data_IF_313154448021
#
_entry.id   IF_313154448021
#
_cell.length_a   1.000
_cell.length_b   1.000
_cell.length_c   1.000
_cell.angle_alpha   90.00
_cell.angle_beta   90.00
_cell.angle_gamma   90.00
#
_symmetry.space_group_name_H-M   'P 1'
#
loop_
_entity.id
_entity.type
_entity.pdbx_description
1 polymer ?
#
# COMPACT_ATOMS: atom_id res chain seq x y z
N UNK A 1 -3.52 -12.19 9.40
CA UNK A 1 -3.37 -10.96 8.69
C UNK A 1 -4.18 -10.46 7.50
N UNK A 2 -4.58 -9.33 8.08
CA UNK A 2 -5.87 -8.79 6.77
C UNK A 2 -4.73 -8.50 5.45
N UNK A 3 -5.17 -9.10 4.21
CA UNK A 3 -4.50 -9.21 3.12
C UNK A 3 -4.77 -8.05 2.44
N UNK A 4 -4.01 -7.48 1.86
CA UNK A 4 -3.79 -5.93 0.99
C UNK A 4 -4.69 -6.03 -0.33
N UNK A 5 -5.79 -5.85 -0.28
CA UNK A 5 -6.14 -5.80 -1.93
C UNK A 5 -5.50 -4.75 -2.53
N UNK A 6 -5.11 -5.15 -3.73
CA UNK A 6 -4.67 -3.76 -4.30
C UNK A 6 -5.96 -2.84 -5.13
N UNK A 7 -6.67 -3.22 -5.27
CA UNK A 7 -8.03 -3.32 -5.99
C UNK A 7 -8.95 -1.99 -5.31
N UNK A 8 -8.55 -2.21 -4.01
CA UNK A 8 -9.54 -1.88 -3.03
C UNK A 8 -8.92 -0.95 -1.69
N UNK A 9 -7.64 -1.45 -1.72
CA UNK A 9 -7.06 -0.85 -0.54
C UNK A 9 -7.06 0.87 -0.45
N UNK A 10 -8.01 1.30 0.70
CA UNK A 10 -8.11 2.51 1.05
C UNK A 10 -6.90 3.47 2.42
N UNK A 11 -6.57 4.41 1.82
CA UNK A 11 -5.59 5.08 3.01
C UNK A 11 -5.72 5.04 4.73
N UNK A 12 -7.36 4.57 4.95
CA UNK A 12 -7.72 3.92 6.22
C UNK A 12 -6.93 2.34 6.54
N UNK A 13 -7.17 1.55 5.15
CA UNK A 13 -6.66 0.29 5.43
C UNK A 13 -4.92 0.42 5.51
N UNK A 14 -4.19 1.21 4.79
CA UNK A 14 -2.86 1.44 5.04
C UNK A 14 -2.33 1.99 6.33
N UNK A 15 -3.18 2.92 7.12
CA UNK A 15 -2.81 3.80 8.67
C UNK A 15 -3.02 2.18 9.25
N UNK A 16 -4.15 1.61 9.34
CA UNK A 16 -4.20 0.12 10.11
C UNK A 16 -3.36 -0.46 10.04
N UNK A 17 -3.22 -1.00 8.95
CA UNK A 17 -1.39 -1.92 8.99
C UNK A 17 -0.11 -1.54 9.04
N UNK A 18 0.33 0.05 9.10
CA UNK A 18 1.24 0.47 9.67
C UNK A 18 1.45 0.64 11.16
N UNK A 19 0.13 0.70 11.73
CA UNK A 19 -0.11 0.77 13.21
C UNK A 19 0.10 -0.62 13.96
N UNK A 20 -0.56 -1.61 13.04
CA UNK A 20 -0.66 -3.06 13.34
C UNK A 20 1.18 -3.40 13.41
N UNK A 21 2.23 -2.84 11.98
CA UNK A 21 3.66 -3.44 11.89
C UNK A 21 4.40 -2.10 13.31
N UNK A 22 3.38 -1.35 14.14
CA UNK A 22 4.58 -0.18 14.47
C UNK A 22 5.15 0.65 14.55
N UNK A 23 5.00 0.93 12.87
CA UNK A 23 5.97 1.76 12.00
C UNK A 23 5.47 3.30 11.74
N UNK A 24 6.13 4.51 12.09
CA UNK A 24 6.01 5.56 10.88
C UNK A 24 5.80 5.96 10.18
N UNK A 25 5.28 7.03 9.57
CA UNK A 25 4.41 7.04 8.21
C UNK A 25 6.21 7.25 7.30
N UNK A 26 7.27 7.33 7.44
CA UNK A 26 8.35 7.70 6.60
C UNK A 26 8.95 5.93 6.41
N UNK A 27 9.34 5.00 7.47
CA UNK A 27 9.06 3.69 7.40
C UNK A 27 8.29 2.81 6.88
N UNK A 28 6.93 3.10 6.81
CA UNK A 28 6.20 2.65 6.25
C UNK A 28 6.41 3.08 4.70
N UNK A 29 5.76 3.87 4.49
CA UNK A 29 5.50 4.55 3.12
C UNK A 29 6.89 4.79 2.26
N UNK A 30 7.82 5.05 2.90
CA UNK A 30 9.34 5.17 2.60
C UNK A 30 9.88 4.11 1.41
N UNK A 31 9.66 2.58 1.81
CA UNK A 31 10.23 1.54 0.82
C UNK A 31 9.33 1.56 -0.71
N UNK A 32 8.46 2.68 -0.88
CA UNK A 32 7.59 2.43 -2.49
C UNK A 32 7.34 4.05 -2.79
N UNK A 33 8.78 4.67 -2.07
CA UNK A 33 8.93 5.91 -2.92
C UNK A 33 7.91 7.15 -2.38
N UNK A 34 7.28 6.81 -1.49
CA UNK A 34 5.91 7.92 -0.91
C UNK A 34 6.25 8.86 0.11
N UNK A 35 6.93 9.92 0.70
CA UNK A 35 7.17 10.52 1.37
C UNK A 35 6.35 10.48 2.84
N UNK A 36 6.84 11.41 3.90
CA UNK A 36 5.85 11.44 5.13
C UNK A 36 4.52 12.32 4.97
N UNK A 37 5.04 13.00 3.99
CA UNK A 37 3.64 13.82 3.98
C UNK A 37 3.13 13.64 2.97
N UNK A 38 3.50 12.64 2.19
CA UNK A 38 2.78 12.43 1.46
C UNK A 38 1.87 11.43 1.87
N UNK A 39 2.27 10.33 2.43
CA UNK A 39 1.81 9.18 3.40
C UNK A 39 0.41 9.58 4.26
N UNK A 40 0.90 11.01 5.12
CA UNK A 40 -0.05 11.75 5.82
C UNK A 40 -1.22 11.85 5.20
N UNK A 41 -1.25 12.34 3.96
CA UNK A 41 -2.38 12.62 3.16
C UNK A 41 -3.37 11.88 2.65
N UNK A 42 -2.74 10.87 2.27
CA UNK A 42 -3.50 8.81 2.21
C UNK A 42 -4.42 8.51 3.14
N UNK A 43 -3.43 8.95 4.39
CA UNK A 43 -3.39 8.39 5.88
C UNK A 43 -5.22 9.42 6.29
N UNK A 44 -5.13 10.41 5.75
CA UNK A 44 -6.23 11.40 6.06
C UNK A 44 -6.67 11.57 5.09
N UNK A 45 -7.33 10.96 4.30
CA UNK A 45 -8.60 10.34 3.77
C UNK A 45 -8.19 11.02 1.74
N UNK A 46 -7.35 11.04 1.32
CA UNK A 46 -7.05 11.20 0.11
C UNK A 46 -6.71 9.85 -0.42
N UNK A 47 -7.49 10.31 -1.88
CA UNK A 47 -7.85 8.78 -2.57
C UNK A 47 -6.13 8.40 -2.86
N UNK A 48 -6.24 6.67 -3.02
CA UNK A 48 -4.82 6.60 -3.24
C UNK A 48 -4.68 6.25 -4.84
N UNK A 49 -3.80 6.76 -5.50
CA UNK A 49 -4.13 6.24 -6.72
C UNK A 49 -3.60 4.61 -6.96
N UNK A 50 -4.09 4.13 -8.12
CA UNK A 50 -3.50 3.16 -8.44
C UNK A 50 -1.94 2.54 -8.48
N UNK A 51 -1.27 3.33 -8.68
CA UNK A 51 0.09 2.70 -8.93
C UNK A 51 0.37 2.35 -7.44
N UNK A 52 0.04 3.49 -6.47
CA UNK A 52 0.48 3.37 -5.14
C UNK A 52 -0.64 2.14 -4.29
N UNK A 53 -1.77 1.72 -4.89
CA UNK A 53 -2.43 0.57 -4.46
C UNK A 53 -1.54 -0.62 -4.61
N UNK A 54 -1.12 -0.66 -5.72
CA UNK A 54 -0.34 -1.97 -6.44
C UNK A 54 1.16 -1.69 -5.57
N UNK A 55 1.69 -0.94 -5.56
CA UNK A 55 3.09 -0.85 -4.76
C UNK A 55 2.91 -1.19 -3.23
N UNK A 56 1.77 -1.02 -2.51
CA UNK A 56 1.34 -1.18 -1.24
C UNK A 56 1.19 -2.78 -1.00
N UNK A 57 0.45 -3.64 -2.26
CA UNK A 57 0.11 -4.95 -2.08
C UNK A 57 1.54 -5.83 -2.42
N UNK A 58 2.59 -5.18 -3.02
CA UNK A 58 3.84 -5.84 -3.07
C UNK A 58 4.42 -5.56 -2.14
N UNK A 59 4.46 -4.51 -1.26
CA UNK A 59 5.67 -4.44 -0.65
C UNK A 59 4.77 -4.63 0.80
N UNK A 60 3.55 -4.93 1.36
CA UNK A 60 3.54 -5.07 2.45
C UNK A 60 2.35 -6.02 2.62
N UNK A 61 1.84 -6.59 1.30
CA UNK A 61 0.49 -7.01 1.01
C UNK A 61 0.91 -8.91 0.91
N UNK A 62 0.26 -10.35 1.35
CA UNK A 62 0.77 -11.56 1.28
C UNK A 62 1.74 -11.59 -0.13
N UNK A 63 2.32 -12.87 -0.26
CA UNK A 63 3.02 -13.35 -1.36
C UNK A 63 1.97 -13.60 -2.53
N UNK A 64 1.15 -14.12 -2.69
CA UNK A 64 0.16 -14.04 -3.25
C UNK A 64 -0.91 -12.28 -3.34
N UNK A 65 -0.57 -11.64 -3.06
CA UNK A 65 -1.20 -10.26 -3.42
C UNK A 65 0.03 -9.49 -4.39
N UNK A 66 1.21 -9.60 -3.56
CA UNK A 66 2.36 -9.03 -4.46
C UNK A 66 2.61 -9.33 -5.79
N UNK A 67 2.10 -11.36 -6.28
CA UNK A 67 2.54 -11.63 -7.23
C UNK A 67 1.42 -11.11 -8.28
N UNK A 68 0.22 -11.35 -7.80
CA UNK A 68 -1.08 -10.38 -8.74
C UNK A 68 -1.12 -8.83 -9.14
N UNK A 69 -0.27 -8.04 -8.12
CA UNK A 69 -0.02 -6.97 -8.27
C UNK A 69 1.48 -6.57 -9.35
N UNK A 70 2.20 -7.84 -9.35
CA UNK A 70 2.94 -7.57 -10.60
C UNK A 70 2.68 -7.94 -11.72
N UNK A 71 1.72 -8.71 -11.33
CA UNK A 71 0.76 -9.29 -13.17
C UNK A 71 0.38 -8.72 -13.78
N UNK A 72 -0.38 -7.60 -12.56
CA UNK A 72 -0.69 -6.33 -13.20
C UNK A 72 -0.22 -5.33 -13.85
N UNK A 73 0.67 -4.96 -13.21
CA UNK A 73 1.76 -4.04 -13.75
C UNK A 73 2.95 -4.24 -14.87
N UNK A 74 2.79 -5.74 -15.22
CA UNK A 74 3.18 -6.54 -16.41
C UNK A 74 2.32 -6.66 -17.79
N UNK A 75 0.86 -6.81 -17.23
CA UNK A 75 -0.18 -6.69 -18.19
C UNK A 75 -0.75 -8.32 -18.63
N UNK A 76 -0.47 -9.00 -17.49
CA UNK A 76 -0.24 -10.76 -17.41
C UNK A 76 -1.90 -10.69 -16.60
N UNK A 77 -2.42 -9.91 -15.97
CA UNK A 77 -4.03 -9.91 -15.33
C UNK A 77 -5.43 -9.33 -15.71
#
# INVERSE_FOLDING_TARGET
MKSINAKTVSGADALALRREKKLNQAQFWGPIGVTQSGGSRYENGRSLPKPIRLLLAIAHGSEADSKKAVAQIRGEA
#
